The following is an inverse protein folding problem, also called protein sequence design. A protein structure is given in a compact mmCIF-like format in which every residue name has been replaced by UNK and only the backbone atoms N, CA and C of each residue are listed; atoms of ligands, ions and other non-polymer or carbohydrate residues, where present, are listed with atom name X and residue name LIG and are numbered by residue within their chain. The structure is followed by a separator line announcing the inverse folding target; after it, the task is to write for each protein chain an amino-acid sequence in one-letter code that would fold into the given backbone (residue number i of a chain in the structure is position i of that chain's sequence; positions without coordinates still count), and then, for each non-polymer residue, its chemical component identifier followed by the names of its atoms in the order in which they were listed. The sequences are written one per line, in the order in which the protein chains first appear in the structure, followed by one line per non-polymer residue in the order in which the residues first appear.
data_IF_651164305856
#
_entry.id   IF_651164305856
#
_cell.length_a   1.000
_cell.length_b   1.000
_cell.length_c   1.000
_cell.angle_alpha   90.00
_cell.angle_beta   90.00
_cell.angle_gamma   90.00
#
_symmetry.space_group_name_H-M   'P 1'
#
loop_
_entity.id
_entity.type
_entity.pdbx_description
1 polymer ?
#
# COMPACT_ATOMS: atom_id res chain seq x y z
N UNK A 1 -13.70 26.91 -7.88
CA UNK A 1 -13.41 25.72 -8.23
C UNK A 1 -11.52 26.03 -9.05
N UNK A 2 -10.54 25.89 -7.88
CA UNK A 2 -9.19 25.88 -7.92
C UNK A 2 -9.16 25.06 -9.39
N UNK A 3 -8.36 25.27 -10.28
CA UNK A 3 -7.97 24.79 -11.75
C UNK A 3 -6.65 23.34 -11.13
N UNK A 4 -7.35 22.33 -11.91
CA UNK A 4 -6.83 21.15 -11.13
C UNK A 4 -5.45 21.26 -11.85
N UNK A 5 -4.91 21.88 -12.67
CA UNK A 5 -3.60 21.79 -13.37
C UNK A 5 -2.60 22.83 -12.29
N UNK A 6 -2.74 23.72 -11.20
CA UNK A 6 -2.30 24.42 -10.02
C UNK A 6 -2.06 23.60 -8.98
N UNK A 7 -3.04 22.41 -8.95
CA UNK A 7 -2.94 22.17 -7.65
C UNK A 7 -2.12 20.63 -7.90
N UNK A 8 -2.13 19.84 -9.37
CA UNK A 8 -0.77 18.97 -9.91
C UNK A 8 0.50 19.23 -9.86
N UNK A 9 1.22 20.77 -9.80
CA UNK A 9 2.63 21.73 -9.95
C UNK A 9 2.94 21.32 -7.91
N UNK A 10 1.71 21.23 -7.19
CA UNK A 10 2.21 21.26 -6.05
C UNK A 10 2.40 20.13 -5.28
N UNK A 11 2.34 19.14 -5.92
CA UNK A 11 1.51 17.24 -5.78
C UNK A 11 3.31 16.98 -5.96
N UNK A 12 4.02 16.68 -5.28
CA UNK A 12 5.30 15.97 -4.87
C UNK A 12 5.69 14.66 -4.39
N UNK A 13 4.40 14.55 -3.93
CA UNK A 13 4.14 13.11 -2.87
C UNK A 13 3.11 11.92 -3.28
N UNK A 14 3.25 11.17 -4.01
CA UNK A 14 2.22 9.84 -3.83
C UNK A 14 2.31 8.71 -3.36
N UNK A 15 0.95 8.48 -2.92
CA UNK A 15 0.95 6.97 -2.12
C UNK A 15 0.24 6.21 -3.73
N UNK A 16 1.22 5.19 -4.17
CA UNK A 16 0.34 4.22 -5.18
C UNK A 16 0.23 2.83 -4.94
N UNK A 17 -1.00 2.91 -5.11
CA UNK A 17 -1.34 1.34 -4.78
C UNK A 17 -0.85 0.46 -5.92
N UNK A 18 0.12 -0.40 -6.03
CA UNK A 18 0.83 -1.39 -7.36
C UNK A 18 -0.08 -2.14 -7.95
N UNK A 19 -1.66 -2.53 -6.89
CA UNK A 19 -2.11 -3.69 -6.91
C UNK A 19 -1.49 -5.21 -6.70
N UNK A 20 -2.46 -6.61 -6.33
CA UNK A 20 -1.69 -7.56 -5.10
C UNK A 20 -0.63 -8.32 -5.64
N UNK A 21 -0.06 -8.29 -6.80
CA UNK A 21 0.83 -9.32 -7.32
C UNK A 21 0.66 -9.49 -8.74
N UNK A 22 -0.05 -9.41 -9.52
CA UNK A 22 0.10 -9.33 -10.95
C UNK A 22 0.44 -7.68 -11.26
N UNK A 23 1.65 -7.36 -12.23
CA UNK A 23 1.79 -6.45 -12.93
C UNK A 23 0.52 -5.38 -13.45
N UNK A 24 0.02 -6.43 -14.49
CA UNK A 24 -1.00 -5.74 -15.16
C UNK A 24 -2.32 -5.47 -14.56
N UNK A 25 -2.47 -5.60 -13.46
CA UNK A 25 -3.40 -4.93 -12.27
C UNK A 25 -2.94 -3.39 -11.77
N UNK A 26 -1.67 -2.72 -11.81
CA UNK A 26 -1.98 -1.69 -11.97
C UNK A 26 -2.65 -0.45 -12.69
N UNK A 27 -3.09 0.57 -11.86
CA UNK A 27 -3.92 1.48 -12.47
C UNK A 27 -3.27 2.38 -13.29
N UNK A 28 -4.04 2.62 -14.08
CA UNK A 28 -3.33 3.14 -15.31
C UNK A 28 -2.75 4.94 -14.69
N UNK A 29 -3.47 5.27 -13.68
CA UNK A 29 -3.19 6.30 -12.78
C UNK A 29 -2.19 6.15 -12.42
N UNK A 30 -1.38 4.98 -11.32
CA UNK A 30 -0.12 4.84 -11.05
C UNK A 30 0.38 4.76 -11.88
N UNK A 31 0.38 4.02 -12.73
CA UNK A 31 1.47 3.30 -14.01
C UNK A 31 2.33 5.35 -14.82
N UNK A 32 0.94 5.74 -15.13
CA UNK A 32 1.42 6.98 -15.24
C UNK A 32 2.26 8.08 -14.12
N UNK A 33 1.97 7.90 -12.92
CA UNK A 33 3.12 8.66 -12.06
C UNK A 33 4.45 7.95 -11.43
N UNK A 34 4.19 6.81 -11.67
CA UNK A 34 5.19 5.78 -11.23
C UNK A 34 6.48 6.13 -12.40
N UNK A 35 6.29 6.06 -13.86
CA UNK A 35 6.95 6.47 -14.73
C UNK A 35 7.31 7.84 -14.92
N UNK A 36 6.72 8.97 -14.29
CA UNK A 36 7.31 10.10 -13.95
C UNK A 36 7.83 10.41 -12.82
N UNK A 37 7.51 10.06 -11.68
CA UNK A 37 8.57 10.28 -10.64
C UNK A 37 10.12 10.32 -10.78
N UNK A 38 10.74 11.14 -10.30
CA UNK A 38 12.11 10.98 -10.14
C UNK A 38 12.73 10.11 -9.01
N UNK A 39 11.93 9.70 -7.84
CA UNK A 39 12.07 8.93 -6.63
C UNK A 39 11.08 7.97 -6.59
N UNK A 40 11.56 6.18 -6.58
CA UNK A 40 10.76 5.39 -5.79
C UNK A 40 10.96 4.98 -4.71
N UNK A 41 9.89 5.20 -3.62
CA UNK A 41 10.36 4.73 -2.21
C UNK A 41 9.54 3.74 -1.85
N UNK A 42 10.38 2.36 -1.30
CA UNK A 42 9.35 1.26 -1.04
C UNK A 42 9.71 0.22 0.31
N UNK A 43 8.61 -0.21 1.23
CA UNK A 43 8.94 -0.93 1.93
C UNK A 43 9.45 -2.46 1.37
N UNK A 44 10.94 -2.74 2.35
CA UNK A 44 11.28 -4.37 1.81
C UNK A 44 11.98 -4.75 3.59
N UNK A 45 11.71 -6.06 3.62
CA UNK A 45 12.19 -6.79 4.99
C UNK A 45 13.71 -6.78 5.02
N UNK A 46 14.52 -6.52 6.27
CA UNK A 46 15.71 -6.43 6.65
C UNK A 46 16.58 -7.27 5.67
N UNK A 47 16.30 -8.52 5.59
CA UNK A 47 17.11 -9.16 5.13
C UNK A 47 15.80 -10.11 3.84
N UNK A 48 15.79 -9.62 2.65
CA UNK A 48 15.22 -10.02 1.68
C UNK A 48 14.46 -8.98 0.64
N UNK A 49 13.45 -9.18 -0.07
CA UNK A 49 13.69 -8.61 -1.83
C UNK A 49 11.99 -7.87 -1.32
N UNK A 50 11.55 -6.69 -1.74
CA UNK A 50 10.53 -5.80 -2.07
C UNK A 50 9.92 -6.68 -3.02
N UNK A 51 8.70 -7.49 -2.62
CA UNK A 51 7.08 -7.81 -3.23
C UNK A 51 6.95 -6.51 -3.92
N UNK A 52 6.76 -5.44 -3.43
CA UNK A 52 5.99 -4.62 -3.88
C UNK A 52 7.34 -3.67 -5.40
N UNK A 53 8.16 -3.69 -4.83
CA UNK A 53 9.10 -3.05 -5.84
C UNK A 53 9.53 -4.57 -6.72
N UNK A 54 9.42 -5.80 -6.76
CA UNK A 54 9.21 -6.76 -8.01
C UNK A 54 7.87 -6.59 -8.73
N UNK A 55 6.98 -6.00 -8.29
CA UNK A 55 5.55 -5.98 -8.72
C UNK A 55 5.75 -5.12 -9.79
N UNK A 56 6.33 -3.63 -9.00
CA UNK A 56 6.99 -2.22 -9.80
C UNK A 56 7.91 -2.80 -11.34
N UNK A 57 8.65 -3.32 -10.74
CA UNK A 57 10.00 -3.61 -11.57
C UNK A 57 9.84 -3.21 -13.29
N UNK A 58 8.63 -4.10 -13.32
CA UNK A 58 8.16 -4.22 -15.27
C UNK A 58 7.70 -2.84 -15.41
N UNK A 59 7.29 -1.48 -15.03
CA UNK A 59 6.92 -0.51 -14.76
C UNK A 59 7.74 0.64 -14.93
N UNK A 60 9.24 0.60 -13.96
CA UNK A 60 10.40 1.48 -13.74
C UNK A 60 10.62 2.20 -14.78
N UNK A 61 10.99 3.28 -14.92
CA UNK A 61 11.64 4.13 -15.92
C UNK A 61 13.20 3.48 -16.06
N UNK A 62 14.18 3.27 -14.51
CA UNK A 62 15.21 2.30 -14.53
C UNK A 62 15.86 3.40 -14.07
N UNK A 63 16.16 4.19 -13.94
CA UNK A 63 16.85 6.08 -14.13
C UNK A 63 16.22 6.74 -12.49
N UNK A 64 15.22 5.99 -12.05
CA UNK A 64 14.69 6.63 -10.31
C UNK A 64 15.57 6.27 -9.43
N UNK A 65 15.89 7.12 -8.73
CA UNK A 65 16.17 7.04 -7.17
C UNK A 65 15.64 6.05 -6.64
N UNK A 66 15.92 5.61 -5.66
CA UNK A 66 15.51 3.99 -4.92
C UNK A 66 15.44 4.63 -3.55
N UNK A 67 14.20 4.26 -2.60
CA UNK A 67 14.33 4.60 -1.32
C UNK A 67 14.31 4.02 -0.60
N UNK A 68 14.97 2.63 0.19
CA UNK A 68 14.48 1.37 0.55
C UNK A 68 13.89 1.98 2.17
N UNK A 69 12.78 1.38 2.35
CA UNK A 69 11.95 1.66 3.82
C UNK A 69 11.97 0.00 4.50
N UNK A 70 13.63 0.13 5.00
CA UNK A 70 13.98 -1.31 6.10
C UNK A 70 12.68 -1.36 6.99
N UNK A 71 11.69 -2.37 7.19
CA UNK A 71 10.59 -2.85 7.85
C UNK A 71 11.28 -3.90 8.76
N UNK A 72 11.59 -3.97 9.39
CA UNK A 72 12.06 -5.32 10.20
C UNK A 72 10.35 -5.95 10.47
N UNK A 73 10.91 -7.22 10.27
CA UNK A 73 9.41 -8.45 10.47
C UNK A 73 9.33 -8.90 12.16
N UNK A 74 9.25 -7.89 12.84
CA UNK A 74 8.96 -7.81 14.29
C UNK A 74 7.56 -7.61 14.52
N UNK A 75 7.06 -8.65 15.47
CA UNK A 75 5.45 -8.23 16.29
C UNK A 75 5.14 -7.05 16.86
N UNK A 76 6.34 -6.05 17.23
CA UNK A 76 6.20 -5.12 18.22
C UNK A 76 5.72 -3.99 17.68
N UNK A 77 5.39 -3.44 18.13
CA UNK A 77 5.21 -1.92 16.84
C UNK A 77 6.00 -0.82 17.21
N UNK A 78 6.55 -0.95 18.25
CA UNK A 78 7.50 0.50 18.50
C UNK A 78 8.80 0.25 17.52
N UNK A 79 9.57 -0.54 16.88
CA UNK A 79 10.32 -0.73 16.43
C UNK A 79 9.92 -0.13 14.55
N UNK A 80 8.51 -0.12 14.29
CA UNK A 80 8.15 -0.15 13.01
C UNK A 80 8.04 1.86 13.18
N UNK A 81 7.65 2.13 14.00
CA UNK A 81 7.71 3.48 14.36
C UNK A 81 8.95 4.35 13.88
N UNK A 82 9.88 3.92 14.66
CA UNK A 82 11.09 5.07 14.36
C UNK A 82 11.50 4.55 12.74
N UNK A 83 11.09 3.68 12.26
CA UNK A 83 11.52 3.18 10.75
C UNK A 83 10.72 4.20 9.56
N UNK A 84 9.60 4.16 10.50
CA UNK A 84 8.67 5.20 9.49
C UNK A 84 8.85 6.98 9.79
N UNK A 85 9.38 6.86 10.69
CA UNK A 85 10.20 8.52 11.21
C UNK A 85 11.18 9.39 10.20
N UNK A 86 12.43 7.92 10.16
CA UNK A 86 13.29 7.78 9.58
C UNK A 86 13.21 8.03 8.12
N UNK A 87 12.23 7.14 7.24
CA UNK A 87 11.68 7.66 6.17
C UNK A 87 10.85 8.47 6.00
N UNK A 88 10.26 8.92 6.59
CA UNK A 88 9.61 10.18 6.37
C UNK A 88 10.42 11.48 6.45
N UNK A 89 11.36 11.92 7.39
CA UNK A 89 12.59 12.74 7.00
C UNK A 89 13.44 12.63 5.62
N UNK A 90 13.87 11.05 4.83
CA UNK A 90 14.49 11.06 3.90
C UNK A 90 13.63 11.57 2.87
N UNK A 91 12.69 11.28 2.69
CA UNK A 91 11.50 11.65 1.53
C UNK A 91 10.82 13.25 1.56
N UNK A 92 10.88 13.89 2.77
CA UNK A 92 10.72 15.18 3.09
C UNK A 92 12.41 15.82 2.34
N UNK A 93 13.37 15.07 2.60
CA UNK A 93 14.74 16.25 2.19
C UNK A 93 14.34 16.10 0.73
N UNK A 94 13.81 14.52 0.08
CA UNK A 94 14.10 14.72 -1.45
C UNK A 94 12.95 15.36 -1.97
N UNK A 95 12.03 16.06 -1.50
CA UNK A 95 11.08 17.06 -1.54
C UNK A 95 11.37 18.19 -1.92
N UNK A 96 12.04 18.77 -0.74
CA UNK A 96 12.89 20.06 -0.21
C UNK A 96 13.82 20.04 -1.39
N UNK A 97 14.50 19.17 -1.88
CA UNK A 97 15.68 18.95 -2.84
C UNK A 97 14.58 19.54 -4.42
N UNK A 98 13.50 19.22 -4.53
CA UNK A 98 12.76 19.40 -5.34
C UNK A 98 12.31 18.14 -6.02
N UNK A 99 11.88 17.13 -5.55
CA UNK A 99 12.18 15.95 -6.49
C UNK A 99 10.82 15.73 -6.36
N UNK A 100 9.99 14.41 -7.42
CA UNK A 100 8.99 13.97 -7.20
C UNK A 100 8.96 12.66 -6.49
N UNK A 101 8.55 12.28 -5.97
CA UNK A 101 8.14 10.86 -4.98
C UNK A 101 7.33 9.74 -5.30
N UNK A 102 6.88 9.23 -5.83
CA UNK A 102 6.14 7.58 -6.07
C UNK A 102 6.36 6.85 -3.98
N UNK A 103 5.73 6.51 -3.20
CA UNK A 103 5.32 5.35 -2.20
C UNK A 103 4.60 4.23 -2.77
N UNK A 104 5.59 3.39 -3.15
CA UNK A 104 4.63 2.02 -3.66
C UNK A 104 3.93 1.38 -2.54
N UNK A 105 2.49 0.52 -2.93
CA UNK A 105 1.79 0.17 -1.39
C UNK A 105 1.86 -1.28 -2.23
N UNK A 106 2.05 -2.47 -1.68
CA UNK A 106 0.96 -3.68 -1.96
C UNK A 106 -0.20 -3.47 -2.13
N UNK A 107 -1.52 -4.10 -3.18
CA UNK A 107 -2.80 -3.92 -3.20
C UNK A 107 -2.79 -2.28 -3.32
N UNK A 108 -3.81 -1.62 -1.85
CA UNK A 108 -4.24 -0.26 -1.57
C UNK A 108 -3.55 0.66 -1.23
N UNK A 109 -3.31 1.37 -0.65
CA UNK A 109 -2.18 2.81 0.62
C UNK A 109 -3.43 2.71 1.60
N UNK A 110 -4.56 2.64 1.47
CA UNK A 110 -5.01 2.82 2.67
C UNK A 110 -5.91 1.43 3.16
N UNK A 111 -5.77 0.00 2.70
CA UNK A 111 -6.59 -0.86 2.76
C UNK A 111 -5.55 -2.09 3.40
N UNK A 112 -5.54 -1.61 4.70
CA UNK A 112 -4.75 -2.10 5.55
C UNK A 112 -3.29 -2.34 5.33
N UNK A 113 -2.31 -0.91 4.74
CA UNK A 113 -1.38 -0.91 4.27
C UNK A 113 -0.43 0.05 5.06
N UNK A 114 0.72 -0.24 5.03
CA UNK A 114 1.55 0.28 6.04
C UNK A 114 1.69 1.86 5.86
N UNK A 115 1.61 1.74 4.57
CA UNK A 115 1.51 3.32 4.05
C UNK A 115 0.81 4.62 5.14
N UNK A 116 -0.56 3.97 5.28
CA UNK A 116 -1.40 4.99 6.35
C UNK A 116 0.15 5.48 7.89
N UNK A 117 0.75 5.20 8.02
CA UNK A 117 2.13 5.50 8.61
C UNK A 117 2.91 6.24 8.47
N UNK A 118 3.32 6.33 7.02
CA UNK A 118 3.71 7.45 6.31
C UNK A 118 3.09 8.51 6.28
N UNK A 119 1.97 8.11 6.00
CA UNK A 119 0.65 9.57 5.01
C UNK A 119 0.53 9.98 6.68
N UNK A 120 0.51 9.73 7.72
CA UNK A 120 0.06 10.64 9.02
C UNK A 120 1.29 11.25 9.15
N UNK A 121 2.71 11.10 9.15
CA UNK A 121 3.64 12.23 9.52
C UNK A 121 3.73 13.34 8.12
N UNK A 122 4.12 12.47 6.93
CA UNK A 122 3.85 13.20 5.93
C UNK A 122 3.38 14.67 5.83
N UNK A 123 2.13 14.12 5.56
CA UNK A 123 0.54 14.92 5.74
C UNK A 123 0.57 16.21 5.93
N UNK A 124 1.52 15.93 7.29
CA UNK A 124 1.73 17.53 8.46
C UNK A 124 1.94 18.71 7.02
N UNK A 125 3.11 18.58 6.47
CA UNK A 125 4.14 19.08 6.26
C UNK A 125 3.91 19.62 4.26
N UNK A 126 3.47 17.88 4.14
CA UNK A 126 3.27 18.26 2.51
C UNK A 126 1.98 17.69 1.86
N UNK A 127 1.67 18.10 0.74
CA UNK A 127 0.92 17.62 0.17
C UNK A 127 0.86 16.45 -0.42
N UNK A 128 0.05 15.45 -0.06
CA UNK A 128 0.30 13.78 -0.19
C UNK A 128 -0.95 13.34 -0.84
N UNK A 129 -0.77 13.11 -2.43
CA UNK A 129 -1.42 12.18 -3.03
C UNK A 129 -2.10 11.00 -3.38
N UNK A 130 -2.96 10.29 -2.77
CA UNK A 130 -2.93 8.49 -2.90
C UNK A 130 -3.81 8.10 -4.08
N UNK A 131 -3.12 7.36 -4.71
CA UNK A 131 -3.54 6.71 -5.57
C UNK A 131 -4.59 5.04 -5.47
N UNK A 132 -5.65 4.95 -5.75
CA UNK A 132 -6.21 3.13 -5.08
C UNK A 132 -5.44 2.33 -5.95
N UNK A 133 -5.40 1.24 -5.13
CA UNK A 133 -5.17 0.10 -6.08
C UNK A 133 -5.84 -1.47 -6.42
N UNK A 134 -5.89 -2.39 -6.85
CA UNK A 134 -6.84 -3.51 -7.18
C UNK A 134 -6.24 -3.62 -5.28
N UNK A 135 -7.25 -4.14 -5.05
CA UNK A 135 -6.97 -5.31 -3.43
C UNK A 135 -6.49 -6.49 -3.77
N UNK A 136 -6.00 -6.93 -2.88
CA UNK A 136 -5.84 -8.91 -2.99
C UNK A 136 -7.49 -9.87 -3.28
N UNK A 137 -8.13 -9.22 -2.60
CA UNK A 137 -9.82 -9.46 -2.60
C UNK A 137 -10.38 -9.73 -3.23
N UNK A 138 -10.55 -8.51 -4.17
CA UNK A 138 -10.82 -8.64 -5.52
C UNK A 138 -9.65 -9.52 -6.80
N UNK A 139 -8.52 -9.42 -6.97
CA UNK A 139 -8.10 -10.14 -6.93
C UNK A 139 -7.94 -11.79 -6.50
N UNK A 140 -8.51 -12.28 -5.35
CA UNK A 140 -8.40 -13.34 -5.12
C UNK A 140 -9.62 -14.00 -5.71
N UNK A 141 -10.72 -13.10 -5.64
CA UNK A 141 -11.99 -13.48 -6.16
C UNK A 141 -11.95 -13.80 -7.35
N UNK A 142 -11.03 -12.89 -8.62
CA UNK A 142 -11.07 -13.35 -10.22
C UNK A 142 -10.65 -14.51 -10.02
N UNK A 143 -9.39 -14.46 -9.47
CA UNK A 143 -8.89 -15.86 -9.54
C UNK A 143 -9.23 -17.44 -8.92
N UNK A 144 -10.22 -16.70 -8.48
CA UNK A 144 -11.41 -18.49 -7.92
C UNK A 144 -11.94 -18.76 -9.07
N UNK A 145 -12.73 -17.69 -9.63
CA UNK A 145 -14.03 -17.47 -10.14
C UNK A 145 -15.48 -17.18 -9.27
N UNK A 146 -15.23 -16.99 -8.43
CA UNK A 146 -15.67 -17.02 -6.88
C UNK A 146 -15.83 -15.55 -6.77
N UNK A 147 -18.10 -15.04 -7.08
CA UNK A 147 -17.76 -13.47 -6.99
C UNK A 147 -18.03 -13.77 -5.05
N UNK A 148 -16.59 -12.19 -4.97
CA UNK A 148 -17.39 -12.29 -3.32
C UNK A 148 -17.94 -11.83 -2.53
N UNK A 149 -19.21 -11.30 -3.49
CA UNK A 149 -20.71 -10.78 -2.84
C UNK A 149 -21.88 -10.80 -4.19
N UNK A 150 -23.01 -10.91 -3.45
CA UNK A 150 -24.24 -10.78 -4.70
C UNK A 150 -25.45 -10.04 -4.06
N UNK A 151 -26.18 -8.98 -4.62
CA UNK A 151 -27.14 -8.11 -4.39
C UNK A 151 -27.09 -7.64 -2.74
N UNK A 152 -27.76 -8.41 -1.49
CA UNK A 152 -27.88 -8.01 -1.00
C UNK A 152 -26.40 -8.92 0.32
N UNK A 153 -25.87 -9.57 0.06
CA UNK A 153 -24.73 -9.81 0.96
C UNK A 153 -23.88 -8.96 1.34
N UNK A 154 -23.59 -9.30 3.11
CA UNK A 154 -23.02 -8.45 4.07
C UNK A 154 -21.45 -9.20 3.80
N UNK A 155 -20.69 -8.49 3.24
CA UNK A 155 -19.11 -8.55 3.26
C UNK A 155 -18.54 -8.42 4.41
N UNK A 156 -17.88 -9.11 5.30
CA UNK A 156 -17.23 -8.81 6.09
C UNK A 156 -15.59 -9.09 5.64
N UNK A 157 -14.39 -8.01 6.06
CA UNK A 157 -13.17 -8.31 5.71
C UNK A 157 -12.71 -8.21 7.50
N UNK A 158 -11.60 -9.54 7.28
CA UNK A 158 -11.63 -9.60 8.86
C UNK A 158 -10.47 -10.56 8.75
N UNK A 159 -9.05 -9.38 9.78
CA UNK A 159 -7.97 -9.75 10.23
C UNK A 159 -7.68 -10.93 10.63
N UNK A 160 -6.98 -12.04 10.38
CA UNK A 160 -6.47 -13.18 10.71
C UNK A 160 -5.93 -13.32 12.39
N UNK A 161 -4.94 -11.91 12.23
CA UNK A 161 -4.50 -11.94 13.71
C UNK A 161 -5.51 -11.53 14.89
N UNK A 162 -6.76 -11.82 14.54
CA UNK A 162 -7.94 -11.52 15.83
C UNK A 162 -7.33 -13.04 17.16
N UNK A 163 -8.33 -12.39 18.23
CA UNK A 163 -8.37 -13.80 19.02
C UNK A 163 -9.66 -14.76 18.26
N UNK A 164 -9.29 -16.04 18.49
CA UNK A 164 -10.11 -17.30 17.71
C UNK A 164 -11.80 -16.82 18.19
N UNK A 165 -11.85 -16.34 19.41
CA UNK A 165 -13.16 -16.40 20.02
C UNK A 165 -13.93 -14.96 18.74
N UNK A 166 -12.98 -13.96 18.72
CA UNK A 166 -13.32 -12.62 17.98
C UNK A 166 -13.61 -12.99 16.56
N UNK A 167 -12.60 -13.79 15.91
CA UNK A 167 -12.82 -14.44 14.56
C UNK A 167 -13.93 -15.49 14.34
N UNK A 168 -14.00 -16.30 15.38
CA UNK A 168 -15.58 -17.00 15.18
C UNK A 168 -16.78 -16.31 15.34
N UNK A 169 -16.76 -14.99 15.58
CA UNK A 169 -18.42 -14.39 15.97
C UNK A 169 -18.14 -13.37 15.16
N UNK A 170 -17.00 -12.77 14.39
CA UNK A 170 -16.91 -12.06 12.83
C UNK A 170 -17.96 -13.16 12.02
N UNK A 171 -16.98 -13.97 11.75
CA UNK A 171 -17.28 -15.51 10.63
C UNK A 171 -18.89 -15.45 10.72
N UNK A 172 -19.58 -16.05 12.37
CA UNK A 172 -20.84 -16.22 12.32
C UNK A 172 -21.84 -14.82 11.78
N UNK A 173 -21.43 -13.85 11.80
CA UNK A 173 -22.14 -12.57 11.79
C UNK A 173 -22.27 -12.08 10.11
N UNK A 174 -21.76 -12.70 9.16
CA UNK A 174 -21.59 -12.28 8.13
C UNK A 174 -21.90 -13.96 7.11
N UNK A 175 -22.61 -13.37 5.38
CA UNK A 175 -22.66 -13.52 4.78
C UNK A 175 -21.52 -14.54 3.85
N UNK A 176 -20.85 -13.56 4.08
CA UNK A 176 -19.51 -13.67 3.03
C UNK A 176 -18.23 -13.10 3.88
N UNK A 177 -17.35 -14.01 4.01
CA UNK A 177 -16.05 -12.81 4.85
C UNK A 177 -14.77 -13.58 3.54
N UNK A 178 -14.05 -12.47 4.26
CA UNK A 178 -12.24 -12.15 3.51
C UNK A 178 -11.67 -11.87 4.19
N UNK A 179 -11.14 -12.89 4.76
CA UNK A 179 -9.65 -13.10 5.99
C UNK A 179 -8.51 -12.75 5.13
N UNK A 180 -7.95 -11.60 5.89
CA UNK A 180 -6.84 -10.85 5.14
C UNK A 180 -5.18 -11.12 6.68
N UNK A 181 -4.15 -11.08 6.10
CA UNK A 181 -3.36 -11.14 7.02
C UNK A 181 -2.95 -12.67 7.36
N UNK A 182 -3.52 -13.62 6.82
CA UNK A 182 -3.54 -15.04 7.52
C UNK A 182 -2.12 -15.56 8.05
N UNK A 183 -1.32 -15.38 7.12
CA UNK A 183 0.18 -15.40 7.15
C UNK A 183 0.19 -16.88 8.21
N UNK A 184 1.33 -16.33 9.43
CA UNK A 184 1.54 -17.56 10.42
C UNK A 184 0.11 -17.94 11.24
N UNK A 185 -0.75 -17.56 10.87
CA UNK A 185 -2.02 -17.78 11.50
C UNK A 185 -3.04 -18.58 10.80
N UNK A 186 -3.17 -19.13 9.26
CA UNK A 186 -3.55 -20.01 8.92
C UNK A 186 -4.28 -21.25 9.77
N UNK A 187 -3.33 -21.33 10.59
CA UNK A 187 -3.29 -22.83 11.51
C UNK A 187 -4.61 -22.65 12.92
N UNK A 188 -4.95 -21.72 12.60
CA UNK A 188 -6.46 -21.50 13.66
C UNK A 188 -7.95 -22.09 13.50
#
# INVERSE_FOLDING_TARGET
IKNSEDMNEKIKIWGLGIGPGDPDLITLKALKILQAVDVVAYPAPTDGDSLVRSIAAPHMSGDQEEIVISTPMVVERHPAQDVYDKAAVKIGAAVEAGKSIAILCEGDPFFYGSFMYLFARLSENYLVQVVPGVTSLAACSAELALPLAARNDVVSVIPGPLEEEALERQLMATNTAAIIKVGRHLGK
#
